data_IF_999083164198
#
_entry.id   IF_999083164198
#
_cell.length_a   1.000
_cell.length_b   1.000
_cell.length_c   1.000
_cell.angle_alpha   90.00
_cell.angle_beta   90.00
_cell.angle_gamma   90.00
#
_symmetry.space_group_name_H-M   'P 1'
#
loop_
_entity.id
_entity.type
_entity.pdbx_description
1 polymer ?
#
# COMPACT_ATOMS: atom_id res chain seq x y z
N UNK A 1 59.35 -25.22 29.48
CA UNK A 1 60.45 -26.55 29.60
C UNK A 1 60.99 -26.27 30.67
N UNK A 2 60.78 -27.26 31.88
CA UNK A 2 59.99 -28.29 31.56
C UNK A 2 58.45 -27.77 31.91
N UNK A 3 57.22 -28.88 31.81
CA UNK A 3 57.02 -29.94 31.49
C UNK A 3 57.27 -31.33 33.16
N UNK A 4 55.91 -31.21 33.45
CA UNK A 4 55.19 -32.16 34.31
C UNK A 4 53.70 -32.68 34.09
N UNK A 5 53.46 -33.33 33.58
CA UNK A 5 51.91 -33.85 32.99
C UNK A 5 51.97 -34.38 34.09
N UNK A 6 50.16 -35.16 34.36
CA UNK A 6 49.79 -36.27 35.11
C UNK A 6 48.63 -36.62 34.47
N UNK A 7 48.22 -37.50 34.42
CA UNK A 7 47.11 -38.13 33.80
C UNK A 7 46.00 -38.48 34.34
N UNK A 8 44.68 -39.87 33.72
CA UNK A 8 43.79 -39.34 33.92
C UNK A 8 42.71 -40.13 34.81
N UNK A 9 41.63 -40.10 35.28
CA UNK A 9 40.47 -40.87 35.31
C UNK A 9 39.31 -40.84 34.55
N UNK A 10 38.63 -41.79 34.53
CA UNK A 10 37.72 -42.21 33.60
C UNK A 10 36.11 -42.27 34.08
N UNK A 11 35.16 -41.99 33.38
CA UNK A 11 33.80 -42.26 33.59
C UNK A 11 32.96 -42.10 34.56
N UNK A 12 32.00 -41.54 33.97
CA UNK A 12 30.53 -42.12 34.24
C UNK A 12 29.98 -42.10 33.02
N UNK A 13 29.10 -43.26 32.30
CA UNK A 13 28.23 -43.24 31.38
C UNK A 13 26.86 -43.38 31.95
N UNK A 14 25.95 -42.61 31.15
CA UNK A 14 24.42 -42.63 31.29
C UNK A 14 23.44 -42.84 30.37
N UNK A 15 22.87 -43.17 29.49
CA UNK A 15 22.23 -43.73 28.43
C UNK A 15 21.26 -43.18 28.53
N UNK A 16 20.40 -42.66 27.37
CA UNK A 16 18.75 -42.59 27.11
C UNK A 16 18.29 -43.73 26.64
N UNK A 17 17.12 -43.96 26.91
CA UNK A 17 16.10 -44.42 26.73
C UNK A 17 15.08 -43.81 25.51
N UNK A 18 14.62 -44.29 24.23
CA UNK A 18 14.06 -43.84 23.75
C UNK A 18 12.38 -44.17 23.52
N UNK A 19 11.35 -43.35 23.15
CA UNK A 19 9.85 -44.14 23.01
C UNK A 19 9.76 -43.55 22.11
N UNK A 20 8.58 -44.44 21.24
CA UNK A 20 8.24 -44.31 20.29
C UNK A 20 7.31 -43.22 19.34
N UNK A 21 7.42 -43.03 18.23
CA UNK A 21 6.11 -42.04 17.24
C UNK A 21 4.70 -42.62 17.42
N UNK A 22 3.69 -42.36 17.22
CA UNK A 22 3.03 -42.63 16.10
C UNK A 22 2.54 -41.39 15.53
N UNK A 23 1.47 -41.43 14.47
CA UNK A 23 0.72 -40.11 13.80
C UNK A 23 -0.39 -40.51 13.70
N UNK A 24 -1.46 -39.44 13.82
CA UNK A 24 -2.56 -38.46 13.39
C UNK A 24 -3.98 -38.61 14.24
N UNK A 25 -4.02 -37.34 14.40
CA UNK A 25 -5.31 -36.67 14.49
C UNK A 25 -5.77 -35.57 14.65
N UNK A 26 -6.13 -34.88 13.42
CA UNK A 26 -7.12 -33.88 13.32
C UNK A 26 -6.75 -32.28 13.88
N UNK A 27 -7.11 -31.73 12.96
CA UNK A 27 -6.66 -29.88 12.87
C UNK A 27 -7.86 -29.08 13.94
N UNK A 28 -6.76 -28.75 14.40
CA UNK A 28 -7.50 -26.92 15.28
C UNK A 28 -6.71 -25.92 15.01
N UNK A 29 -7.79 -25.19 14.12
CA UNK A 29 -7.42 -23.83 13.76
C UNK A 29 -7.81 -23.05 14.77
N UNK A 30 -7.26 -22.29 15.45
CA UNK A 30 -7.50 -20.87 16.69
C UNK A 30 -6.79 -19.40 16.03
N UNK A 31 -7.52 -19.09 15.24
CA UNK A 31 -7.86 -17.36 14.82
C UNK A 31 -7.39 -16.57 16.23
N UNK A 32 -5.60 -16.58 16.39
CA UNK A 32 -5.64 -15.22 17.71
C UNK A 32 -5.44 -14.07 16.69
N UNK A 33 -6.96 -13.31 17.24
CA UNK A 33 -6.79 -11.83 16.64
C UNK A 33 -5.95 -11.53 18.09
N UNK A 34 -4.82 -11.14 18.38
CA UNK A 34 -4.11 -10.72 19.69
C UNK A 34 -4.32 -8.87 19.40
N UNK A 35 -5.48 -8.72 19.69
CA UNK A 35 -6.13 -7.02 19.94
C UNK A 35 -5.32 -6.16 20.67
N UNK A 36 -4.44 -6.83 21.67
CA UNK A 36 -3.22 -5.58 22.06
C UNK A 36 -3.52 -4.00 21.44
N UNK A 37 -4.50 -3.13 21.66
CA UNK A 37 -5.14 -2.03 20.47
C UNK A 37 -4.67 -1.39 21.58
N UNK A 38 -3.48 -0.41 21.96
CA UNK A 38 -3.47 0.99 22.62
C UNK A 38 -4.80 1.86 22.83
N UNK A 39 -5.31 1.73 23.98
CA UNK A 39 -6.40 2.60 23.92
C UNK A 39 -6.49 4.19 23.21
N UNK A 40 -6.82 4.24 22.12
CA UNK A 40 -6.60 5.60 21.64
C UNK A 40 -8.38 5.35 20.83
N UNK A 41 -9.17 6.34 21.86
CA UNK A 41 -10.54 6.61 21.24
C UNK A 41 -11.42 5.90 20.46
N UNK A 42 -11.73 5.07 21.47
CA UNK A 42 -13.14 4.10 20.94
C UNK A 42 -14.43 4.76 21.02
N UNK A 43 -14.42 6.27 20.87
CA UNK A 43 -15.46 6.82 20.74
C UNK A 43 -16.41 7.56 19.38
N UNK A 44 -15.48 6.97 18.07
CA UNK A 44 -15.82 7.17 16.72
C UNK A 44 -16.04 6.34 16.30
N UNK A 45 -16.46 5.08 15.80
CA UNK A 45 -16.81 3.71 14.94
C UNK A 45 -18.38 4.08 14.42
N UNK A 46 -18.73 4.19 13.47
CA UNK A 46 -19.65 3.64 12.55
C UNK A 46 -20.78 2.77 12.50
N UNK A 47 -20.59 1.56 13.55
CA UNK A 47 -20.59 0.46 13.32
C UNK A 47 -22.23 0.38 14.41
N UNK A 48 -23.67 1.44 13.69
CA UNK A 48 -24.51 1.12 14.51
C UNK A 48 -25.78 1.01 13.72
N UNK A 49 -25.98 1.43 12.46
CA UNK A 49 -27.26 1.86 11.58
C UNK A 49 -27.12 1.49 9.93
N UNK A 50 -26.63 0.41 9.95
CA UNK A 50 -26.67 -0.51 9.04
C UNK A 50 -28.07 -1.13 8.48
N UNK A 51 -28.30 -2.02 9.78
CA UNK A 51 -29.15 -2.44 10.26
C UNK A 51 -30.51 -1.86 9.76
N UNK A 52 -30.81 -0.89 9.55
CA UNK A 52 -32.07 -0.35 9.29
C UNK A 52 -32.69 0.16 7.45
N UNK A 53 -31.98 -0.65 6.71
CA UNK A 53 -32.59 -0.86 5.37
C UNK A 53 -32.70 -2.31 4.66
N UNK A 54 -32.87 -3.01 5.42
CA UNK A 54 -32.77 -4.64 4.92
C UNK A 54 -34.16 -4.86 5.12
N UNK A 55 -35.34 -4.51 3.69
CA UNK A 55 -36.58 -5.06 3.82
C UNK A 55 -37.15 -6.33 3.58
N UNK A 56 -37.39 -7.19 5.01
CA UNK A 56 -38.06 -8.26 4.71
C UNK A 56 -38.90 -8.67 3.88
N UNK A 57 -39.01 -9.66 2.88
CA UNK A 57 -40.19 -10.34 2.37
C UNK A 57 -41.06 -11.07 3.14
N UNK A 58 -42.39 -11.50 3.10
CA UNK A 58 -43.02 -12.58 4.16
C UNK A 58 -43.04 -13.90 3.25
N UNK A 59 -42.81 -14.97 3.48
CA UNK A 59 -43.36 -16.03 2.71
C UNK A 59 -44.67 -15.92 3.33
N UNK A 60 -45.45 -16.91 2.23
CA UNK A 60 -47.12 -16.98 2.41
C UNK A 60 -47.09 -18.82 2.33
N UNK A 61 -47.74 -19.83 2.90
CA UNK A 61 -47.35 -21.38 3.35
C UNK A 61 -48.97 -21.68 2.94
N UNK A 62 -48.96 -22.60 1.89
CA UNK A 62 -49.81 -23.31 1.94
C UNK A 62 -49.35 -24.60 0.34
N UNK A 63 -49.53 -26.01 1.32
CA UNK A 63 -49.67 -27.10 0.63
C UNK A 63 -51.12 -28.30 0.94
N UNK A 64 -51.07 -29.44 0.58
CA UNK A 64 -50.86 -30.79 -0.29
C UNK A 64 -51.88 -30.77 -1.17
N UNK A 65 -51.61 -32.04 -1.84
CA UNK A 65 -50.80 -33.51 -1.34
C UNK A 65 -50.40 -34.09 -2.83
N UNK A 66 -49.41 -35.48 -2.62
CA UNK A 66 -48.71 -35.66 -3.69
C UNK A 66 -49.19 -37.39 -3.91
N UNK A 67 -48.92 -37.83 -5.30
CA UNK A 67 -48.64 -38.94 -6.24
C UNK A 67 -47.51 -39.09 -6.10
N UNK A 68 -47.57 -40.58 -7.04
CA UNK A 68 -46.25 -41.76 -6.98
C UNK A 68 -45.66 -42.09 -8.12
N UNK A 69 -44.19 -42.47 -8.18
CA UNK A 69 -43.49 -43.40 -8.59
C UNK A 69 -43.28 -43.83 -10.32
N UNK A 70 -41.79 -44.35 -10.32
CA UNK A 70 -41.24 -45.12 -10.43
C UNK A 70 -40.04 -45.27 -11.78
N UNK A 71 -39.19 -45.87 -11.92
CA UNK A 71 -38.32 -46.48 -12.99
C UNK A 71 -37.25 -45.50 -13.86
N UNK A 72 -36.27 -45.79 -13.75
CA UNK A 72 -35.11 -46.96 -14.61
C UNK A 72 -35.09 -46.43 -16.32
N UNK A 73 -34.22 -46.21 -16.54
CA UNK A 73 -32.56 -47.15 -16.63
C UNK A 73 -31.92 -45.85 -17.82
N UNK A 74 -29.89 -45.70 -17.39
CA UNK A 74 -29.07 -46.64 -17.69
C UNK A 74 -28.65 -46.83 -19.16
N UNK A 75 -27.35 -46.23 -19.59
CA UNK A 75 -26.48 -46.07 -19.50
C UNK A 75 -25.25 -46.02 -20.85
N UNK A 76 -24.01 -45.48 -20.14
CA UNK A 76 -23.05 -45.74 -21.15
C UNK A 76 -23.04 -45.68 -22.80
N UNK A 77 -22.04 -45.39 -23.44
CA UNK A 77 -20.14 -44.93 -23.25
C UNK A 77 -19.36 -43.76 -24.06
N UNK A 78 -18.20 -43.36 -23.50
CA UNK A 78 -17.10 -42.82 -24.43
C UNK A 78 -16.80 -43.76 -25.56
N UNK A 79 -15.96 -43.51 -26.74
CA UNK A 79 -14.64 -43.12 -26.39
C UNK A 79 -13.88 -41.83 -27.94
N UNK A 80 -13.12 -41.01 -27.44
CA UNK A 80 -12.21 -40.83 -28.89
C UNK A 80 -11.50 -41.70 -29.66
N UNK A 81 -10.03 -41.35 -30.73
CA UNK A 81 -9.70 -40.37 -30.39
C UNK A 81 -9.16 -39.80 -31.95
N UNK A 82 -8.40 -38.74 -32.00
CA UNK A 82 -7.42 -38.06 -33.61
C UNK A 82 -7.67 -38.38 -34.64
N UNK A 83 -6.93 -37.68 -35.15
CA UNK A 83 -5.35 -36.49 -35.29
C UNK A 83 -5.41 -35.99 -36.42
N UNK A 84 -4.86 -34.70 -36.35
CA UNK A 84 -3.78 -34.00 -37.83
C UNK A 84 -4.78 -33.23 -38.38
N UNK A 85 -4.22 -32.15 -39.13
CA UNK A 85 -3.19 -30.80 -39.07
C UNK A 85 -3.58 -29.87 -39.82
N UNK A 86 -2.81 -28.79 -39.08
CA UNK A 86 -3.09 -27.62 -40.27
C UNK A 86 -2.04 -27.74 -41.07
N UNK A 87 -1.79 -26.68 -41.82
CA UNK A 87 -2.15 -24.88 -41.97
C UNK A 87 -2.29 -23.76 -43.13
N UNK A 88 -2.25 -23.04 -42.77
CA UNK A 88 -1.43 -21.62 -43.89
C UNK A 88 -2.47 -21.76 -45.03
N UNK A 89 -2.36 -19.94 -45.34
CA UNK A 89 -2.66 -19.26 -46.46
C UNK A 89 -3.36 -19.19 -47.60
N UNK A 90 -4.25 -18.47 -48.39
CA UNK A 90 -3.11 -17.51 -48.91
C UNK A 90 -4.07 -16.21 -49.47
N UNK A 91 -2.81 -15.02 -49.37
CA UNK A 91 -3.77 -13.96 -50.27
C UNK A 91 -4.00 -14.12 -51.96
N UNK A 92 -5.13 -13.68 -52.73
CA UNK A 92 -4.35 -12.46 -53.61
C UNK A 92 -5.67 -11.85 -54.45
N UNK A 93 -5.70 -10.42 -55.05
CA UNK A 93 -5.98 -9.87 -55.87
C UNK A 93 -7.66 -10.06 -56.74
N UNK A 94 -8.75 -9.26 -56.40
CA UNK A 94 -9.06 -8.11 -56.87
C UNK A 94 -9.62 -8.39 -58.30
N UNK A 95 -10.63 -6.82 -59.11
CA UNK A 95 -11.76 -7.07 -58.33
C UNK A 95 -12.75 -6.99 -59.62
N UNK A 96 -14.30 -6.37 -59.72
CA UNK A 96 -14.00 -5.33 -60.10
C UNK A 96 -15.58 -4.83 -59.94
N UNK A 97 -16.14 -3.38 -60.23
CA UNK A 97 -17.46 -2.87 -60.37
C UNK A 97 -18.47 -2.45 -59.53
N UNK A 98 -18.77 -1.54 -59.45
CA UNK A 98 -20.24 -0.96 -58.87
C UNK A 98 -21.20 -1.34 -58.07
N UNK A 99 -22.07 -0.49 -57.05
CA UNK A 99 -22.87 -0.06 -56.83
C UNK A 99 -22.89 1.41 -56.45
N UNK A 100 -23.57 2.55 -56.52
CA UNK A 100 -23.38 3.93 -56.32
C UNK A 100 -24.69 4.30 -55.49
N UNK A 101 -24.83 4.95 -54.37
CA UNK A 101 -25.43 5.91 -53.80
C UNK A 101 -25.11 6.84 -52.61
N UNK A 102 -25.08 7.96 -52.69
CA UNK A 102 -24.86 9.00 -52.39
C UNK A 102 -26.42 9.09 -51.44
N UNK A 103 -26.74 10.44 -50.60
CA UNK A 103 -25.77 11.26 -49.59
C UNK A 103 -26.88 12.03 -48.49
N UNK A 104 -26.34 12.78 -47.94
CA UNK A 104 -26.59 14.14 -47.37
C UNK A 104 -27.52 13.95 -46.07
N UNK A 105 -27.07 14.38 -44.89
CA UNK A 105 -27.72 14.64 -43.74
C UNK A 105 -28.86 16.44 -43.80
N UNK A 106 -30.06 16.06 -42.49
CA UNK A 106 -30.32 17.24 -42.52
C UNK A 106 -31.09 17.47 -41.01
N UNK A 107 -30.66 18.36 -40.36
CA UNK A 107 -31.59 19.27 -38.89
C UNK A 107 -33.14 19.32 -39.21
N UNK A 108 -34.07 18.49 -37.77
CA UNK A 108 -35.03 19.67 -37.55
C UNK A 108 -35.39 19.84 -36.56
N UNK A 109 -36.44 20.94 -35.77
CA UNK A 109 -36.59 21.48 -34.40
C UNK A 109 -38.14 21.70 -33.96
N UNK A 110 -38.42 21.29 -33.19
CA UNK A 110 -39.13 21.59 -31.89
C UNK A 110 -40.56 22.46 -32.74
N UNK A 111 -41.53 21.58 -31.94
CA UNK A 111 -42.81 22.01 -31.80
C UNK A 111 -43.97 21.11 -31.53
N UNK A 112 -44.96 20.88 -30.52
CA UNK A 112 -45.07 22.18 -29.19
C UNK A 112 -45.30 21.11 -27.22
N UNK A 113 -46.16 21.65 -26.93
CA UNK A 113 -47.25 22.31 -26.27
C UNK A 113 -46.99 22.87 -25.20
N UNK A 114 -48.23 23.15 -24.48
CA UNK A 114 -48.58 23.34 -22.82
C UNK A 114 -49.68 22.76 -21.98
N UNK A 115 -48.93 22.64 -20.86
CA UNK A 115 -50.34 22.61 -19.65
C UNK A 115 -49.82 23.47 -18.63
N UNK A 116 -49.82 24.06 -17.38
CA UNK A 116 -49.10 24.22 -16.10
C UNK A 116 -49.71 23.89 -14.90
N UNK A 117 -48.74 23.82 -14.13
CA UNK A 117 -48.77 22.96 -12.73
C UNK A 117 -48.27 23.95 -11.89
N UNK A 118 -48.54 24.68 -10.67
CA UNK A 118 -47.74 25.47 -10.05
C UNK A 118 -47.34 24.68 -8.89
N UNK A 119 -45.78 24.57 -8.63
CA UNK A 119 -45.67 24.28 -7.06
C UNK A 119 -44.23 25.37 -7.07
N UNK A 120 -44.31 25.16 -5.04
CA UNK A 120 -43.60 26.43 -4.71
C UNK A 120 -42.16 26.55 -4.81
N UNK A 121 -41.19 27.43 -5.87
CA UNK A 121 -40.40 27.16 -5.37
C UNK A 121 -39.13 27.40 -3.66
N UNK A 122 -39.27 26.98 -3.10
CA UNK A 122 -38.61 27.08 -1.59
C UNK A 122 -37.00 27.73 -2.02
N UNK A 123 -36.40 29.22 -1.60
CA UNK A 123 -35.42 29.29 -1.61
C UNK A 123 -34.20 28.66 -1.18
N UNK A 124 -33.24 27.96 -2.42
CA UNK A 124 -31.91 27.08 -1.90
C UNK A 124 -31.13 27.78 -1.08
N UNK A 125 -30.91 27.33 0.30
CA UNK A 125 -30.13 27.78 1.01
C UNK A 125 -28.53 28.43 0.79
N UNK A 126 -28.05 29.58 1.15
CA UNK A 126 -27.22 30.52 0.55
C UNK A 126 -25.91 29.99 0.84
N UNK A 127 -24.81 30.09 -0.37
CA UNK A 127 -23.25 29.29 -0.47
C UNK A 127 -23.30 29.07 1.34
N UNK A 128 -22.88 27.88 1.46
CA UNK A 128 -21.85 27.61 2.47
C UNK A 128 -20.64 27.88 2.13
N UNK A 129 -20.05 28.21 3.57
CA UNK A 129 -19.15 29.15 3.30
C UNK A 129 -17.55 28.66 2.98
N UNK A 130 -16.92 28.49 1.78
CA UNK A 130 -15.83 28.01 1.76
C UNK A 130 -14.83 28.33 3.17
N UNK A 131 -14.07 27.20 3.48
CA UNK A 131 -13.60 28.05 4.53
C UNK A 131 -11.98 27.87 4.11
N UNK A 132 -11.92 28.98 3.37
CA UNK A 132 -10.61 30.00 2.04
C UNK A 132 -9.62 30.06 3.40
N UNK A 133 -8.91 29.30 4.13
CA UNK A 133 -7.80 29.48 4.87
C UNK A 133 -7.69 27.61 4.82
N UNK A 134 -6.12 27.85 4.58
CA UNK A 134 -5.42 26.31 4.66
C UNK A 134 -4.67 26.64 5.96
N UNK A 135 -5.43 26.59 7.24
CA UNK A 135 -4.27 26.22 8.24
C UNK A 135 -3.31 25.46 8.17
N UNK A 136 -2.09 26.46 8.24
CA UNK A 136 -0.49 25.92 8.03
C UNK A 136 -0.41 24.56 8.42
N UNK A 137 0.50 23.66 8.02
CA UNK A 137 1.02 22.31 8.45
C UNK A 137 1.28 22.36 9.55
N UNK A 138 1.15 21.88 10.96
CA UNK A 138 1.73 21.87 12.24
C UNK A 138 3.09 20.48 11.65
N UNK A 139 2.63 19.44 10.89
CA UNK A 139 3.57 19.22 10.56
C UNK A 139 4.75 19.57 10.08
N UNK A 140 5.52 18.99 11.10
CA UNK A 140 7.82 19.54 10.12
C UNK A 140 8.21 18.32 9.86
N UNK A 141 9.16 18.14 9.11
CA UNK A 141 9.85 16.92 8.62
C UNK A 141 10.73 17.06 9.96
N UNK A 142 10.89 15.30 9.70
CA UNK A 142 12.14 15.03 10.69
C UNK A 142 13.22 14.06 9.51
N UNK A 143 14.21 15.17 9.63
CA UNK A 143 15.46 14.46 8.41
C UNK A 143 16.93 14.94 9.48
N UNK A 144 17.12 14.85 10.59
CA UNK A 144 18.34 14.34 10.78
C UNK A 144 19.42 13.99 9.44
N UNK A 145 20.81 14.40 9.50
CA UNK A 145 21.50 13.60 8.73
C UNK A 145 21.52 12.18 8.71
N UNK A 146 22.52 11.51 7.53
CA UNK A 146 22.39 10.29 7.63
C UNK A 146 21.82 9.12 8.45
N UNK A 147 20.10 9.07 7.82
CA UNK A 147 19.45 8.36 8.18
C UNK A 147 19.30 7.51 7.28
N UNK A 148 18.76 6.29 7.85
CA UNK A 148 18.50 4.72 7.30
C UNK A 148 17.77 4.72 6.11
N UNK A 149 16.83 5.28 6.93
CA UNK A 149 14.97 5.15 6.19
C UNK A 149 14.65 6.73 5.94
N UNK A 150 14.40 7.12 4.76
CA UNK A 150 13.57 8.53 4.93
C UNK A 150 11.79 8.12 4.23
N UNK A 151 11.19 8.39 5.03
CA UNK A 151 9.64 7.71 4.27
C UNK A 151 8.82 9.37 4.00
N UNK A 152 9.10 9.02 2.01
CA UNK A 152 8.53 10.25 2.08
C UNK A 152 6.79 10.24 1.71
N UNK A 153 5.91 10.80 2.34
CA UNK A 153 4.44 10.75 1.94
C UNK A 153 4.44 11.96 0.49
N UNK A 154 2.85 12.01 0.14
CA UNK A 154 2.06 12.80 -0.73
C UNK A 154 2.46 14.49 -0.11
N UNK A 155 1.67 14.47 0.82
CA UNK A 155 1.29 15.60 1.63
C UNK A 155 0.11 15.50 2.83
N UNK A 156 0.62 16.54 3.82
CA UNK A 156 -0.21 16.27 4.86
C UNK A 156 -1.96 16.68 4.68
N UNK A 157 -2.35 14.82 5.01
CA UNK A 157 -3.70 15.21 5.18
C UNK A 157 -4.55 15.96 5.81
N UNK A 158 -5.63 16.26 6.28
CA UNK A 158 -6.08 17.40 7.13
C UNK A 158 -5.64 17.44 8.54
N UNK A 159 -6.18 15.90 9.16
CA UNK A 159 -6.16 15.50 10.62
C UNK A 159 -4.19 15.92 10.71
N UNK A 160 -3.14 15.06 9.79
CA UNK A 160 -1.94 15.22 10.35
C UNK A 160 -1.56 16.51 9.99
N UNK A 161 -1.96 17.48 9.00
CA UNK A 161 -1.74 18.83 9.56
C UNK A 161 -2.53 19.42 10.69
N UNK A 162 -3.14 19.08 11.38
CA UNK A 162 -4.03 19.63 12.48
C UNK A 162 -3.14 19.24 13.77
N UNK A 163 -2.81 17.94 13.77
CA UNK A 163 -2.12 17.36 14.68
C UNK A 163 -0.18 17.43 14.61
N UNK A 164 0.06 17.93 13.48
CA UNK A 164 1.26 17.54 13.84
C UNK A 164 2.02 16.47 13.31
N UNK A 165 1.67 15.31 13.36
CA UNK A 165 2.00 14.13 13.24
C UNK A 165 1.55 13.43 11.94
N UNK A 166 2.98 12.80 11.46
CA UNK A 166 2.57 11.88 10.29
C UNK A 166 1.57 10.70 10.44
N UNK A 167 0.85 10.40 9.54
CA UNK A 167 0.03 9.94 8.77
C UNK A 167 -1.69 9.41 9.51
N UNK A 168 -1.55 10.45 10.68
CA UNK A 168 -2.29 10.29 11.58
C UNK A 168 -3.87 10.27 11.69
N UNK A 169 -4.65 9.78 10.32
CA UNK A 169 -5.88 9.37 10.34
C UNK A 169 -5.96 8.23 10.59
N UNK A 170 -7.27 7.54 10.96
CA UNK A 170 -7.10 6.61 12.00
C UNK A 170 -6.97 5.29 10.77
N UNK A 171 -7.53 5.48 9.58
CA UNK A 171 -8.17 4.73 8.38
C UNK A 171 -6.59 4.50 7.75
N UNK A 172 -5.64 5.45 7.93
CA UNK A 172 -3.93 5.04 7.55
C UNK A 172 -3.57 3.67 7.91
N UNK A 173 -3.05 3.41 6.91
CA UNK A 173 -2.62 1.67 7.58
C UNK A 173 -0.81 1.99 7.47
N UNK A 174 -0.27 3.36 7.90
CA UNK A 174 0.95 3.40 7.81
C UNK A 174 1.53 2.86 9.32
N UNK A 175 0.98 3.17 9.76
CA UNK A 175 1.57 2.70 11.59
C UNK A 175 1.28 1.55 11.66
N UNK A 176 0.42 0.54 10.99
CA UNK A 176 0.37 -1.04 11.22
C UNK A 176 1.16 -1.64 10.10
N UNK A 177 1.74 -1.12 8.76
CA UNK A 177 2.48 -2.01 7.98
C UNK A 177 3.66 -1.29 8.34
N UNK A 178 4.12 -0.18 8.75
CA UNK A 178 5.66 -0.40 9.18
C UNK A 178 5.97 -1.06 10.13
N UNK A 179 4.74 -1.83 11.44
CA UNK A 179 5.33 -2.74 12.43
C UNK A 179 4.42 -4.26 11.80
N UNK A 180 4.05 -4.25 10.91
CA UNK A 180 3.91 -5.89 10.05
C UNK A 180 4.88 -6.11 9.27
N UNK A 181 5.89 -5.63 8.83
CA UNK A 181 6.53 -5.17 8.23
C UNK A 181 8.15 -5.39 8.80
N UNK A 182 8.41 -5.22 9.96
CA UNK A 182 9.59 -5.19 11.20
C UNK A 182 10.24 -4.02 11.02
N UNK A 183 9.87 -2.91 10.21
CA UNK A 183 10.21 -1.19 10.16
C UNK A 183 10.26 -0.93 11.65
N UNK A 184 9.16 -1.08 12.06
CA UNK A 184 9.35 -0.89 13.89
C UNK A 184 8.97 -2.19 14.45
N UNK A 185 9.53 -2.64 15.51
CA UNK A 185 9.41 -3.71 16.66
C UNK A 185 7.72 -3.42 17.36
N UNK A 186 7.23 -2.69 17.68
CA UNK A 186 6.48 -2.37 18.06
C UNK A 186 5.72 -1.23 17.08
N UNK A 187 4.27 -1.48 16.92
CA UNK A 187 2.82 -0.51 16.35
C UNK A 187 3.23 0.80 17.15
N UNK A 188 3.38 2.11 16.82
CA UNK A 188 3.58 3.02 17.38
C UNK A 188 2.08 3.82 17.31
N UNK A 189 2.01 5.06 18.08
CA UNK A 189 0.58 5.81 18.01
C UNK A 189 1.28 6.89 16.66
N UNK A 190 0.70 7.74 16.76
CA UNK A 190 1.03 8.83 15.45
C UNK A 190 1.96 9.94 16.40
N UNK A 191 1.44 9.98 17.67
CA UNK A 191 2.63 11.01 18.43
C UNK A 191 4.07 10.34 18.52
N UNK A 192 4.03 9.55 17.85
CA UNK A 192 5.83 9.15 17.83
C UNK A 192 6.58 9.57 17.09
N UNK A 193 6.03 10.02 15.88
CA UNK A 193 6.29 10.82 14.78
C UNK A 193 7.75 11.58 15.32
N UNK A 194 7.89 12.07 15.89
CA UNK A 194 9.30 12.72 16.02
C UNK A 194 10.37 11.87 16.91
N UNK A 195 9.97 11.06 17.31
CA UNK A 195 10.75 9.73 18.34
C UNK A 195 11.56 8.70 16.89
N UNK A 196 10.73 8.45 15.94
CA UNK A 196 11.35 7.79 14.97
C UNK A 196 13.26 7.60 14.75
N UNK A 197 13.21 8.93 14.51
CA UNK A 197 14.56 9.26 13.72
C UNK A 197 15.58 8.95 15.52
N UNK A 198 15.37 8.90 16.71
CA UNK A 198 16.58 8.77 17.59
C UNK A 198 16.48 6.72 17.90
N UNK A 199 15.07 6.36 17.98
CA UNK A 199 14.67 5.18 18.16
C UNK A 199 14.75 4.38 17.26
N UNK A 200 14.92 4.89 15.92
CA UNK A 200 15.37 3.51 14.50
C UNK A 200 16.41 4.43 13.48
N UNK A 201 16.32 5.11 13.70
CA UNK A 201 17.23 6.00 12.63
C UNK A 201 16.14 6.11 11.27
N UNK A 202 15.03 6.17 11.64
CA UNK A 202 13.81 6.46 9.98
C UNK A 202 13.30 7.86 10.43
N UNK A 203 13.21 8.58 9.53
CA UNK A 203 12.45 9.77 9.09
C UNK A 203 11.41 10.33 7.81
N UNK A 204 10.90 11.13 8.22
CA UNK A 204 9.36 11.85 7.87
C UNK A 204 9.72 12.75 6.83
N UNK A 205 9.21 12.92 5.62
CA UNK A 205 9.13 13.83 5.03
C UNK A 205 7.80 13.77 3.88
N UNK A 206 7.18 15.27 3.70
CA UNK A 206 6.27 14.77 1.88
C UNK A 206 7.22 15.21 0.92
N UNK A 207 6.46 14.79 -0.11
CA UNK A 207 6.97 16.08 -1.87
C UNK A 207 6.01 16.91 -1.45
N UNK A 208 5.13 17.32 -1.36
CA UNK A 208 4.41 18.27 -1.21
C UNK A 208 3.83 19.04 0.28
N UNK A 209 4.05 20.21 0.50
CA UNK A 209 4.03 20.49 2.21
C UNK A 209 2.67 21.01 2.32
N UNK A 210 1.63 21.42 1.19
CA UNK A 210 0.47 21.81 1.11
C UNK A 210 -0.51 20.24 1.73
N UNK A 211 -1.72 21.10 3.02
CA UNK A 211 -2.01 20.06 3.37
C UNK A 211 -3.60 19.85 2.33
N UNK A 212 -3.78 18.74 2.12
CA UNK A 212 -5.45 18.41 1.45
C UNK A 212 -6.40 17.50 2.12
N UNK A 213 -7.29 17.44 1.38
CA UNK A 213 -8.64 15.83 2.18
C UNK A 213 -8.03 15.11 1.33
N UNK A 214 -7.84 15.09 0.36
CA UNK A 214 -7.62 13.57 -1.01
C UNK A 214 -5.88 14.42 -1.59
N UNK A 215 -5.38 13.02 -1.52
CA UNK A 215 -4.57 13.68 -2.46
C UNK A 215 -4.46 14.16 -4.03
N UNK A 216 -5.28 13.60 -4.89
CA UNK A 216 -6.01 13.93 -5.83
C UNK A 216 -6.74 15.34 -6.25
N UNK A 217 -6.46 15.98 -4.54
CA UNK A 217 -6.76 17.90 -5.36
C UNK A 217 -4.82 18.22 -5.77
N UNK A 218 -4.04 17.68 -5.40
CA UNK A 218 -2.91 18.12 -5.94
C UNK A 218 -2.41 18.08 -7.17
N UNK A 219 -2.02 19.16 -8.02
CA UNK A 219 -2.21 19.29 -9.55
C UNK A 219 -0.81 18.21 -9.80
N UNK A 220 -0.57 17.82 -10.86
CA UNK A 220 0.52 17.21 -11.69
C UNK A 220 1.78 18.23 -11.77
N UNK A 221 1.52 19.69 -11.72
CA UNK A 221 2.78 20.51 -12.23
C UNK A 221 3.30 20.45 -10.01
N UNK A 222 2.12 20.51 -9.12
CA UNK A 222 2.81 20.50 -7.99
C UNK A 222 3.12 19.29 -6.96
N UNK A 223 3.10 18.42 -7.26
CA UNK A 223 3.79 17.20 -7.47
C UNK A 223 5.27 17.39 -7.93
N UNK A 224 5.03 17.90 -9.46
CA UNK A 224 6.27 17.85 -9.68
C UNK A 224 7.34 19.12 -9.76
N UNK A 225 6.68 19.79 -9.26
CA UNK A 225 7.67 20.69 -8.38
C UNK A 225 8.23 20.34 -6.91
N UNK A 226 7.61 19.64 -6.46
CA UNK A 226 8.05 18.68 -5.31
C UNK A 226 9.55 18.44 -5.30
N UNK A 227 9.56 17.74 -6.93
CA UNK A 227 10.81 16.48 -7.02
C UNK A 227 11.82 17.09 -6.23
N UNK A 228 12.50 18.86 -7.12
CA UNK A 228 13.48 19.29 -6.68
C UNK A 228 13.81 19.90 -5.91
N UNK A 229 12.60 19.48 -4.77
CA UNK A 229 12.73 20.66 -3.45
C UNK A 229 13.17 18.86 -2.57
N UNK A 230 12.51 17.83 -2.96
CA UNK A 230 13.23 16.19 -2.28
C UNK A 230 14.33 15.97 -2.41
N UNK A 231 14.62 16.12 -3.44
CA UNK A 231 16.34 16.33 -4.62
C UNK A 231 17.35 16.82 -3.31
N UNK A 232 16.73 18.40 -2.91
CA UNK A 232 17.60 18.50 -2.39
C UNK A 232 17.30 18.36 -1.00
N UNK A 233 16.14 18.06 -0.14
CA UNK A 233 16.18 17.63 1.49
C UNK A 233 17.25 16.67 1.10
N UNK A 234 16.89 15.54 -0.03
CA UNK A 234 17.89 13.97 0.18
C UNK A 234 19.36 14.24 -0.32
N UNK A 235 20.01 15.34 -1.00
CA UNK A 235 21.32 16.00 -1.35
C UNK A 235 21.77 15.96 0.10
N UNK A 236 21.04 17.04 1.05
CA UNK A 236 22.12 18.12 2.20
C UNK A 236 21.66 16.56 2.82
N UNK A 237 20.73 15.92 3.44
CA UNK A 237 20.71 15.00 4.81
C UNK A 237 21.18 13.76 4.18
N UNK A 238 21.70 13.12 3.43
CA UNK A 238 21.77 12.28 2.89
C UNK A 238 21.70 10.78 3.35
N UNK A 239 20.29 10.75 3.40
CA UNK A 239 19.86 9.26 4.24
C UNK A 239 20.18 8.07 2.52
N UNK A 240 20.36 6.75 3.79
CA UNK A 240 20.85 5.36 2.84
C UNK A 240 19.50 5.05 1.47
N UNK A 241 18.42 5.02 2.06
CA UNK A 241 17.27 4.47 1.34
C UNK A 241 16.26 5.84 1.58
N UNK A 242 15.70 6.21 0.31
CA UNK A 242 13.73 6.73 0.38
C UNK A 242 13.41 6.02 0.56
N UNK A 243 11.88 6.15 0.78
CA UNK A 243 10.68 4.83 0.48
C UNK A 243 9.65 6.00 0.40
N UNK A 244 9.25 5.88 -0.84
CA UNK A 244 8.33 6.34 -1.54
C UNK A 244 6.78 6.18 -1.42
N UNK A 245 6.18 6.39 -0.45
CA UNK A 245 4.87 6.20 0.46
C UNK A 245 3.82 6.38 -0.59
N UNK A 246 3.37 5.56 -2.25
CA UNK A 246 2.54 5.68 -3.11
C UNK A 246 3.73 6.27 -4.32
N UNK A 247 2.63 5.18 -5.17
CA UNK A 247 2.61 5.36 -6.81
C UNK A 247 2.72 7.03 -7.38
N UNK A 248 1.75 7.37 -7.10
CA UNK A 248 1.90 9.01 -7.52
C UNK A 248 3.17 9.90 -7.28
N UNK A 249 4.14 9.23 -6.09
CA UNK A 249 5.26 10.32 -5.98
C UNK A 249 6.18 9.93 -7.26
N UNK A 250 6.57 8.16 -7.14
CA UNK A 250 7.23 7.54 -8.44
C UNK A 250 7.16 8.47 -9.45
N UNK A 251 5.78 8.92 -9.69
CA UNK A 251 4.95 9.29 -11.30
C UNK A 251 5.57 10.42 -11.40
N UNK A 252 5.63 11.11 -10.15
CA UNK A 252 6.05 12.99 -10.54
C UNK A 252 7.92 12.40 -10.62
N UNK A 253 8.74 12.20 -9.71
CA UNK A 253 9.94 11.62 -9.58
C UNK A 253 10.31 11.36 -11.04
N UNK A 254 9.45 10.38 -11.76
CA UNK A 254 9.68 9.66 -13.15
C UNK A 254 9.67 10.86 -14.31
N UNK A 255 8.15 11.24 -14.36
CA UNK A 255 7.91 12.85 -15.08
C UNK A 255 9.52 13.67 -15.16
N UNK A 256 9.77 14.43 -14.07
CA UNK A 256 10.73 15.21 -13.43
C UNK A 256 12.68 14.53 -14.55
N UNK A 257 12.47 13.56 -14.08
CA UNK A 257 13.90 12.72 -14.09
C UNK A 257 14.50 12.40 -15.54
N UNK A 258 12.29 11.89 -16.16
CA UNK A 258 13.20 10.62 -17.25
C UNK A 258 12.08 11.75 -18.82
N UNK A 259 11.25 12.65 -18.17
CA UNK A 259 11.18 14.09 -19.27
C UNK A 259 9.48 13.54 -19.70
N UNK A 260 8.85 12.59 -19.24
CA UNK A 260 7.57 11.88 -19.61
C UNK A 260 6.89 11.14 -19.05
N UNK A 261 5.57 10.72 -19.09
CA UNK A 261 5.23 9.62 -18.32
C UNK A 261 5.18 8.33 -18.20
N UNK A 262 5.50 7.99 -16.87
CA UNK A 262 5.53 6.55 -16.83
C UNK A 262 5.00 5.31 -17.41
N UNK A 263 5.47 4.67 -18.27
CA UNK A 263 4.41 3.52 -18.62
C UNK A 263 4.32 2.29 -17.84
N UNK A 264 2.85 1.12 -18.19
CA UNK A 264 2.58 0.56 -17.30
C UNK A 264 3.73 -0.94 -17.17
N UNK A 265 4.12 -0.88 -17.70
CA UNK A 265 4.83 -1.64 -18.18
C UNK A 265 6.94 -1.58 -17.68
N UNK A 266 6.66 -0.37 -17.23
CA UNK A 266 8.24 0.31 -16.49
C UNK A 266 7.57 0.36 -14.89
N UNK A 267 6.57 0.65 -14.38
CA UNK A 267 6.35 0.78 -13.52
C UNK A 267 6.40 -0.48 -12.32
N UNK A 268 6.82 -0.28 -11.22
CA UNK A 268 6.88 -1.96 -9.98
C UNK A 268 6.89 -0.60 -8.75
N UNK A 269 6.25 -1.68 -7.84
CA UNK A 269 6.65 -1.55 -6.23
C UNK A 269 8.39 -2.38 -6.15
N UNK A 270 8.29 -1.94 -4.88
CA UNK A 270 9.79 -2.49 -4.62
C UNK A 270 11.17 -1.52 -4.56
N UNK A 271 12.27 -2.06 -4.87
CA UNK A 271 13.67 -1.41 -5.06
C UNK A 271 13.48 -0.83 -6.83
N UNK A 272 13.71 0.54 -6.91
CA UNK A 272 14.36 0.87 -8.22
C UNK A 272 15.48 1.13 -8.74
N UNK A 273 15.92 1.16 -9.77
CA UNK A 273 16.97 1.12 -10.83
C UNK A 273 18.08 2.04 -10.87
N UNK A 274 19.75 1.29 -10.25
CA UNK A 274 20.47 2.22 -10.06
C UNK A 274 20.33 3.25 -10.19
N UNK A 275 20.09 4.16 -11.46
CA UNK A 275 19.91 5.02 -12.16
C UNK A 275 19.40 5.81 -11.37
N UNK A 276 17.81 5.88 -10.67
CA UNK A 276 17.17 6.64 -10.55
C UNK A 276 17.29 7.04 -9.25
N UNK A 277 18.22 6.54 -8.31
CA UNK A 277 18.69 7.04 -6.70
C UNK A 277 18.68 8.51 -6.58
N UNK A 278 17.78 9.22 -5.71
CA UNK A 278 18.08 10.51 -5.59
C UNK A 278 18.80 11.37 -4.41
N UNK A 279 19.07 12.35 -4.70
CA UNK A 279 20.14 13.53 -4.19
C UNK A 279 21.39 13.22 -4.35
N UNK A 280 21.68 12.94 -5.66
CA UNK A 280 22.83 12.84 -6.89
C UNK A 280 24.05 13.81 -6.28
N UNK A 281 24.79 14.06 -6.45
CA UNK A 281 26.67 14.41 -6.46
C UNK A 281 27.51 13.86 -7.04
N UNK A 282 28.26 14.59 -7.47
CA UNK A 282 29.81 14.08 -7.60
C UNK A 282 30.06 13.70 -6.28
N UNK A 283 30.36 12.60 -6.29
CA UNK A 283 31.29 11.57 -5.09
C UNK A 283 29.77 11.25 -4.13
N UNK A 284 28.68 10.80 -4.49
CA UNK A 284 27.65 10.27 -4.18
C UNK A 284 26.38 10.08 -4.94
N UNK A 285 26.38 8.51 -5.08
CA UNK A 285 25.65 8.13 -6.31
C UNK A 285 23.92 8.47 -5.86
N UNK A 286 23.66 9.15 -4.62
CA UNK A 286 22.22 9.37 -4.11
C UNK A 286 21.58 8.15 -2.74
N UNK A 287 20.18 8.34 -2.29
CA UNK A 287 19.67 7.61 -1.57
C UNK A 287 19.15 6.21 -2.63
N UNK A 288 19.50 5.45 -2.32
CA UNK A 288 18.54 4.02 -2.95
C UNK A 288 16.88 4.11 -3.17
N UNK A 289 16.31 4.36 -3.95
CA UNK A 289 14.94 4.47 -4.07
C UNK A 289 14.31 3.08 -4.37
N UNK A 290 13.11 2.83 -2.82
CA UNK A 290 12.38 2.00 -2.88
C UNK A 290 10.43 2.47 -2.84
N UNK A 291 10.00 2.27 -3.81
CA UNK A 291 8.31 2.54 -4.00
C UNK A 291 7.38 1.47 -3.18
N UNK A 292 7.18 1.81 -2.14
CA UNK A 292 6.00 1.55 -1.43
C UNK A 292 4.60 1.68 -2.16
N UNK A 293 3.90 0.93 -1.34
CA UNK A 293 1.98 1.06 -1.74
C UNK A 293 1.24 2.55 -0.80
N UNK A 294 0.51 2.67 -1.45
CA UNK A 294 -0.01 3.97 -0.40
C UNK A 294 -0.87 3.29 0.54
N UNK A 295 -0.61 3.76 1.50
CA UNK A 295 -1.24 3.43 3.32
C UNK A 295 -2.58 4.40 3.36
N UNK A 296 -2.90 5.18 2.36
CA UNK A 296 -4.29 5.53 2.87
C UNK A 296 -5.55 4.80 2.47
N UNK A 297 -6.36 4.60 3.37
CA UNK A 297 -7.68 4.20 3.91
C UNK A 297 -8.72 4.37 2.47
N UNK A 298 -8.53 5.67 1.45
CA UNK A 298 -9.55 6.29 0.16
C UNK A 298 -8.54 5.38 -0.94
N UNK A 299 -7.64 4.27 -0.97
CA UNK A 299 -7.10 4.01 -1.92
C UNK A 299 -7.41 1.91 -1.97
N UNK A 300 -8.76 1.90 -2.54
CA UNK A 300 -8.95 0.98 -2.51
C UNK A 300 -8.62 -0.56 -3.36
N UNK A 301 -7.31 0.44 -4.32
CA UNK A 301 -7.20 -0.65 -5.65
C UNK A 301 -6.35 -1.85 -5.08
N UNK A 302 -6.08 -1.80 -3.55
CA UNK A 302 -5.09 -2.73 -3.72
C UNK A 302 -5.73 -3.44 -2.12
N UNK A 303 -5.36 -5.03 -1.66
CA UNK A 303 -5.82 -5.50 -0.49
C UNK A 303 -4.62 -4.94 0.71
N UNK A 304 -5.44 -5.33 1.73
CA UNK A 304 -3.91 -5.01 3.05
C UNK A 304 -2.87 -5.78 3.13
N UNK A 305 -2.83 -7.63 2.25
CA UNK A 305 -2.04 -8.68 2.44
C UNK A 305 -1.17 -7.99 0.84
N UNK A 306 -1.56 -7.39 -0.43
CA UNK A 306 -0.60 -7.07 -1.06
C UNK A 306 -0.28 -5.85 -0.58
N UNK A 307 -1.13 -4.89 -0.32
CA UNK A 307 -0.08 -3.80 0.31
C UNK A 307 1.09 -4.39 1.51
N UNK A 308 0.99 -5.19 2.60
CA UNK A 308 1.67 -5.92 3.37
C UNK A 308 3.32 -6.56 2.79
N UNK A 309 2.65 -7.32 1.77
CA UNK A 309 4.15 -7.81 1.22
C UNK A 309 4.82 -6.87 0.74
N UNK A 310 4.74 -5.82 0.20
CA UNK A 310 5.66 -4.82 -0.63
C UNK A 310 6.17 -4.17 0.58
N UNK A 311 5.36 -3.97 1.60
CA UNK A 311 6.08 -2.80 3.04
C UNK A 311 7.57 -4.30 3.38
N UNK A 312 7.19 -5.88 3.44
CA UNK A 312 7.42 -6.50 3.92
C UNK A 312 9.16 -6.61 3.02
N UNK A 313 9.43 -6.53 1.84
CA UNK A 313 10.67 -5.92 1.22
C UNK A 313 11.52 -5.37 1.81
N UNK A 314 11.13 -4.47 1.85
CA UNK A 314 11.51 -3.13 2.91
C UNK A 314 11.82 -2.98 4.31
N UNK A 315 10.44 -3.72 4.72
CA UNK A 315 11.33 -4.15 6.18
C UNK A 315 12.07 -5.44 5.99
N UNK A 316 12.59 -6.52 5.96
CA UNK A 316 14.02 -6.84 5.43
C UNK A 316 14.74 -6.27 5.74
N UNK A 317 15.20 -5.46 4.63
CA UNK A 317 15.96 -4.65 4.44
C UNK A 317 16.57 -3.71 5.91
N UNK A 318 15.33 -3.03 6.39
CA UNK A 318 15.32 -2.10 7.27
C UNK A 318 16.10 -2.70 8.54
N UNK A 319 15.29 -4.45 9.11
CA UNK A 319 15.53 -5.00 9.78
C UNK A 319 17.44 -5.45 9.91
N UNK A 320 17.46 -5.81 8.86
CA UNK A 320 19.38 -5.82 8.48
C UNK A 320 20.21 -4.55 8.84
N UNK A 321 19.65 -3.18 8.18
CA UNK A 321 20.60 -2.09 8.74
C UNK A 321 20.24 -1.65 10.22
N UNK A 322 19.11 -2.17 10.90
CA UNK A 322 18.97 -1.68 11.79
C UNK A 322 20.26 -2.29 12.96
N UNK A 323 20.88 -3.74 13.03
CA UNK A 323 22.09 -4.26 13.04
C UNK A 323 22.93 -4.00 13.33
N UNK A 324 23.45 -3.09 12.01
CA UNK A 324 24.60 -2.55 11.28
C UNK A 324 24.50 -1.21 12.52
N UNK A 325 23.57 -0.29 12.65
CA UNK A 325 23.74 0.70 13.14
C UNK A 325 23.72 0.63 14.69
N UNK A 326 23.26 -0.08 15.29
CA UNK A 326 23.34 -0.83 16.32
C UNK A 326 24.62 -0.92 16.97
N UNK A 327 25.34 -1.99 16.49
CA UNK A 327 26.06 -2.00 16.47
C UNK A 327 27.15 -0.62 16.08
N UNK A 328 27.72 -0.09 15.36
CA UNK A 328 28.40 1.13 15.04
C UNK A 328 27.43 2.37 16.15
N UNK A 329 26.42 2.39 16.58
CA UNK A 329 25.87 3.40 17.89
C UNK A 329 26.93 2.73 19.29
N UNK A 330 27.13 1.34 19.58
CA UNK A 330 27.85 0.55 21.08
C UNK A 330 29.21 0.89 20.39
N UNK A 331 30.04 0.48 19.40
CA UNK A 331 31.15 1.09 19.45
C UNK A 331 31.49 2.34 19.72
N UNK A 332 30.79 3.29 19.70
CA UNK A 332 30.46 4.72 19.69
C UNK A 332 30.99 4.96 21.08
N UNK A 333 29.99 4.45 21.87
CA UNK A 333 30.22 4.68 23.45
C UNK A 333 30.96 4.07 23.98
N UNK A 334 31.44 2.96 23.79
CA UNK A 334 32.72 2.16 24.26
C UNK A 334 34.11 3.17 24.32
N UNK A 335 34.48 4.05 23.18
CA UNK A 335 35.00 4.78 23.23
C UNK A 335 35.61 6.33 23.84
N UNK A 336 34.67 6.57 24.83
CA UNK A 336 34.07 7.48 26.06
C UNK A 336 34.67 6.95 26.94
N UNK A 337 35.72 6.42 27.10
CA UNK A 337 36.79 5.94 28.61
C UNK A 337 37.72 7.31 28.23
N UNK A 338 37.29 7.92 30.17
CA UNK A 338 38.60 9.09 29.88
C UNK A 338 40.15 8.94 30.82
N UNK A 339 40.62 9.44 29.80
CA UNK A 339 42.33 9.42 30.59
C UNK A 339 41.86 11.09 31.49
#
# INVERSE_FOLDING_TARGET
MPLVEDGPREDNNSQIPPTTLNPNSEAYNEDHDDDNDVPVNKKTSFNGRLNQYFHTAKPTSSAPPALSSIKQTATTTTTHPNRTSSPLKRKRTTPPTSTTSTRITRSRSRSSTSTPTSTTSSPRPRKTLTPSSASDSLLTDTIPPNLTLLLVGVNPGILTGITGYAYAHPSNLFWKLLHWSGITPIRHPPSDTYKLPELYNIGNTNIVERPTRDASMLSKKEMDAGVPVLEAKVREKRPEAVCLVGKSIWEAVWRVKVGRGIRKEEFRYGWQDEGMNLGRVEGWDGARVFVATTTSGLAAGMSVMEKREVWDELGRWVVERRKVWEMEKGRGSDGVKVE
#
